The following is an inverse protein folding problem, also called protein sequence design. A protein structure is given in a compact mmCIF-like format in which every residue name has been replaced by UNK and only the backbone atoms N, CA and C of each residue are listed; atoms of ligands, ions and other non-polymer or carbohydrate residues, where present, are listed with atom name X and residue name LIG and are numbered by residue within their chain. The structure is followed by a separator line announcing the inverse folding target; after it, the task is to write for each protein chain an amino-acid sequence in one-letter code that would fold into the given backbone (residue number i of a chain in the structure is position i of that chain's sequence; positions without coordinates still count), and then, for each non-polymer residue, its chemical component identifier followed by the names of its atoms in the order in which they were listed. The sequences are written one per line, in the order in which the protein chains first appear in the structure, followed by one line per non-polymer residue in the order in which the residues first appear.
data_IF_431904006598
#
_entry.id   IF_431904006598
#
_cell.length_a   1.000
_cell.length_b   1.000
_cell.length_c   1.000
_cell.angle_alpha   90.00
_cell.angle_beta   90.00
_cell.angle_gamma   90.00
#
_symmetry.space_group_name_H-M   'P 1'
#
loop_
_entity.id
_entity.type
_entity.pdbx_description
1 polymer ?
#
# COMPACT_ATOMS: atom_id res chain seq x y z
N UNK A 1 -14.30 -13.03 -12.69
CA UNK A 1 -14.87 -13.07 -13.99
C UNK A 1 -14.86 -11.52 -14.28
N UNK A 2 -14.85 -11.03 -15.38
CA UNK A 2 -15.12 -9.62 -15.74
C UNK A 2 -16.44 -9.41 -16.59
N UNK A 3 -17.25 -9.35 -15.57
CA UNK A 3 -18.87 -8.72 -16.43
C UNK A 3 -19.19 -7.70 -16.94
N UNK A 4 -19.12 -8.40 -18.65
CA UNK A 4 -19.39 -7.02 -19.58
C UNK A 4 -20.38 -6.16 -18.71
N UNK A 5 -19.92 -4.72 -18.77
CA UNK A 5 -20.82 -3.52 -18.18
C UNK A 5 -20.84 -2.60 -19.09
N UNK A 6 -21.55 -1.44 -18.38
CA UNK A 6 -21.72 0.03 -19.37
C UNK A 6 -20.20 0.57 -19.22
N UNK A 7 -19.86 1.10 -20.22
CA UNK A 7 -18.54 1.86 -20.08
C UNK A 7 -18.93 2.91 -19.38
N UNK A 8 -17.90 3.48 -18.06
CA UNK A 8 -18.09 4.74 -17.55
C UNK A 8 -17.82 6.05 -18.25
N UNK A 9 -17.74 5.92 -19.05
CA UNK A 9 -17.15 6.91 -19.63
C UNK A 9 -18.28 7.41 -20.81
N UNK A 10 -18.57 6.37 -22.16
CA UNK A 10 -19.46 7.02 -23.24
C UNK A 10 -20.78 6.21 -22.64
N UNK A 11 -20.92 5.37 -21.73
CA UNK A 11 -22.44 4.80 -21.56
C UNK A 11 -22.79 3.84 -22.55
N UNK A 12 -21.82 3.25 -23.37
CA UNK A 12 -22.64 2.47 -23.89
C UNK A 12 -21.99 1.12 -23.67
N UNK A 13 -22.92 0.11 -24.11
CA UNK A 13 -22.49 -1.52 -23.70
C UNK A 13 -21.15 -1.90 -24.13
N UNK A 14 -20.48 -2.48 -23.29
CA UNK A 14 -18.98 -3.19 -23.59
C UNK A 14 -19.61 -4.43 -23.93
N UNK A 15 -19.28 -4.94 -24.59
CA UNK A 15 -19.20 -6.71 -24.82
C UNK A 15 -18.14 -7.31 -23.80
N UNK A 16 -18.87 -8.39 -23.70
CA UNK A 16 -18.16 -9.30 -22.93
C UNK A 16 -16.92 -9.59 -23.14
N UNK A 17 -15.72 -9.62 -22.03
CA UNK A 17 -13.93 -9.74 -22.84
C UNK A 17 -13.45 -9.04 -23.31
N UNK A 18 -13.73 -7.71 -24.17
CA UNK A 18 -13.55 -6.59 -24.89
C UNK A 18 -12.49 -5.46 -23.60
N UNK A 19 -11.02 -6.01 -23.97
CA UNK A 19 -10.17 -5.12 -23.04
C UNK A 19 -9.99 -3.74 -23.72
N UNK A 20 -11.01 -3.07 -24.08
CA UNK A 20 -11.00 -1.34 -24.97
C UNK A 20 -12.52 -1.67 -25.34
N UNK A 21 -13.13 -0.24 -24.48
CA UNK A 21 -14.18 0.19 -24.89
C UNK A 21 -14.45 0.17 -26.60
N UNK A 22 -15.30 -0.11 -27.67
CA UNK A 22 -15.43 0.02 -28.64
C UNK A 22 -15.38 1.49 -29.04
N UNK A 23 -16.44 2.24 -28.16
CA UNK A 23 -17.29 3.42 -28.51
C UNK A 23 -15.99 4.45 -28.27
N UNK A 24 -15.40 4.43 -26.83
CA UNK A 24 -14.81 5.70 -26.63
C UNK A 24 -13.25 5.30 -26.91
N UNK A 25 -12.53 4.23 -26.93
CA UNK A 25 -11.04 3.95 -26.65
C UNK A 25 -10.75 3.50 -25.48
N UNK A 26 -11.58 3.64 -24.14
CA UNK A 26 -10.93 3.50 -23.05
C UNK A 26 -10.61 2.19 -22.39
N UNK A 27 -9.42 1.81 -22.17
CA UNK A 27 -8.87 0.67 -21.91
C UNK A 27 -9.33 0.23 -20.13
N UNK A 28 -10.45 -0.02 -19.43
CA UNK A 28 -10.39 -0.45 -17.90
C UNK A 28 -9.71 -1.56 -17.55
N UNK A 29 -9.18 -2.23 -17.89
CA UNK A 29 -7.74 -2.37 -17.87
C UNK A 29 -6.45 -1.90 -17.23
N UNK A 30 -6.42 -1.18 -18.47
CA UNK A 30 -5.46 -0.07 -17.82
C UNK A 30 -5.09 0.88 -16.32
N UNK A 31 -6.57 1.61 -16.38
CA UNK A 31 -6.51 1.92 -15.21
C UNK A 31 -6.89 1.27 -13.79
N UNK A 32 -7.42 0.17 -13.59
CA UNK A 32 -7.17 -0.98 -12.87
C UNK A 32 -6.00 -1.15 -12.37
N UNK A 33 -5.07 -1.53 -13.74
CA UNK A 33 -3.79 -2.17 -12.86
C UNK A 33 -2.72 -1.19 -12.68
N UNK A 34 -3.15 0.38 -12.87
CA UNK A 34 -2.38 1.43 -12.45
C UNK A 34 -3.09 1.91 -10.97
N UNK A 35 -4.09 1.85 -10.62
CA UNK A 35 -4.39 1.38 -9.08
C UNK A 35 -3.98 0.67 -8.32
N UNK A 36 -3.89 -0.90 -8.66
CA UNK A 36 -3.18 -1.82 -8.18
C UNK A 36 -1.96 -1.29 -7.60
N UNK A 37 -0.98 -0.71 -8.91
CA UNK A 37 0.53 -0.81 -8.65
C UNK A 37 0.66 0.23 -7.56
N UNK A 38 -0.32 1.30 -7.67
CA UNK A 38 -0.33 2.37 -6.60
C UNK A 38 -0.47 1.69 -5.57
N UNK A 39 -1.18 1.21 -5.56
CA UNK A 39 -1.88 -0.10 -3.70
C UNK A 39 -0.27 -0.74 -3.98
N UNK A 40 0.49 -1.57 -4.26
CA UNK A 40 1.64 -2.10 -3.97
C UNK A 40 2.92 -1.21 -3.53
N UNK A 41 3.11 -0.21 -4.55
CA UNK A 41 3.94 0.62 -4.01
C UNK A 41 4.04 1.52 -2.82
N UNK A 42 2.89 1.96 -2.36
CA UNK A 42 2.42 2.74 -0.93
C UNK A 42 2.52 1.85 -0.18
N UNK A 43 1.44 0.24 -0.19
CA UNK A 43 1.82 -0.70 0.68
C UNK A 43 3.63 -0.99 0.77
N UNK A 44 4.21 -1.30 0.00
CA UNK A 44 5.61 -1.70 -0.19
C UNK A 44 6.99 -0.74 0.78
N UNK A 45 6.20 0.71 0.24
CA UNK A 45 7.16 1.91 1.03
C UNK A 45 6.57 1.87 2.48
N UNK A 46 5.58 1.96 2.84
CA UNK A 46 4.92 1.93 4.17
C UNK A 46 5.55 0.63 5.18
N UNK A 47 5.79 -0.77 4.72
CA UNK A 47 6.56 -1.61 5.47
C UNK A 47 7.82 -1.38 5.66
N UNK A 48 8.48 -1.14 4.10
CA UNK A 48 9.66 -0.56 4.67
C UNK A 48 9.97 0.33 5.16
N UNK A 49 9.79 1.37 5.66
CA UNK A 49 9.10 2.26 6.78
C UNK A 49 9.36 2.14 8.49
N UNK A 50 8.04 0.89 8.65
CA UNK A 50 7.24 0.42 9.64
C UNK A 50 8.37 -0.41 9.82
N UNK A 51 8.67 -1.18 9.46
CA UNK A 51 9.93 -2.03 10.20
C UNK A 51 11.27 -1.51 10.53
N UNK A 52 12.25 -0.17 10.21
CA UNK A 52 13.37 0.16 10.90
C UNK A 52 12.71 1.19 12.21
N UNK A 53 11.56 1.75 12.00
CA UNK A 53 11.02 2.19 12.72
C UNK A 53 10.19 1.32 14.15
N UNK A 54 9.96 0.16 14.11
CA UNK A 54 9.39 -0.83 14.79
C UNK A 54 11.28 -1.03 15.41
N UNK A 55 11.87 -1.44 15.20
CA UNK A 55 13.60 -1.63 15.57
C UNK A 55 14.39 -0.90 16.44
N UNK A 56 13.76 0.39 15.47
CA UNK A 56 14.27 2.25 16.69
C UNK A 56 13.56 2.21 18.17
N UNK A 57 12.22 1.62 18.06
CA UNK A 57 11.69 1.99 19.37
C UNK A 57 12.05 0.74 20.10
N UNK A 58 12.31 -0.77 19.45
CA UNK A 58 12.96 -1.70 20.29
C UNK A 58 14.19 -1.49 20.87
N UNK A 59 15.04 -0.92 20.56
CA UNK A 59 16.64 -0.78 20.77
C UNK A 59 16.54 0.96 21.82
N UNK A 60 15.55 1.89 21.48
CA UNK A 60 15.20 2.68 22.54
C UNK A 60 14.71 2.10 23.76
N UNK A 61 13.86 1.59 23.81
CA UNK A 61 12.87 0.83 24.62
C UNK A 61 14.15 0.23 25.90
N UNK A 62 15.00 -0.87 25.40
CA UNK A 62 15.53 -1.72 25.39
C UNK A 62 17.12 -0.67 26.20
N UNK A 63 17.47 0.43 25.76
CA UNK A 63 17.93 1.22 26.08
C UNK A 63 18.16 2.01 27.22
N UNK A 64 16.97 2.63 27.49
CA UNK A 64 15.90 3.03 28.75
C UNK A 64 15.79 1.69 29.75
N UNK A 65 15.87 0.73 29.85
CA UNK A 65 15.12 -0.54 30.33
C UNK A 65 16.79 -0.94 31.21
N UNK A 66 18.15 -0.54 30.07
CA UNK A 66 19.61 -0.73 30.98
C UNK A 66 19.43 -0.02 31.90
N UNK A 67 19.58 1.83 31.41
CA UNK A 67 20.16 2.45 32.17
C UNK A 67 18.86 2.45 33.11
N UNK A 68 17.75 2.68 33.37
CA UNK A 68 17.07 2.38 34.42
C UNK A 68 17.58 1.51 35.71
N UNK A 69 17.83 0.30 35.22
CA UNK A 69 18.98 -0.61 35.93
C UNK A 69 20.11 0.06 36.58
N UNK A 70 20.77 0.89 36.00
CA UNK A 70 21.89 1.32 36.83
C UNK A 70 22.04 2.77 37.51
N UNK A 71 21.22 3.22 37.06
CA UNK A 71 20.82 4.82 37.28
C UNK A 71 20.28 4.45 39.40
N UNK A 72 20.19 3.04 39.64
CA UNK A 72 20.54 2.92 41.46
C UNK A 72 21.30 2.39 41.76
N UNK A 73 22.39 2.56 40.97
CA UNK A 73 23.84 2.22 41.58
C UNK A 73 24.86 3.20 41.63
N UNK A 74 24.30 4.70 40.74
CA UNK A 74 25.41 5.36 40.39
C UNK A 74 24.90 6.42 41.69
N UNK A 75 24.11 6.30 42.39
CA UNK A 75 23.25 7.85 43.55
C UNK A 75 23.34 6.95 44.71
N UNK A 76 24.13 5.82 45.50
CA UNK A 76 24.31 5.13 46.67
C UNK A 76 25.43 5.01 46.81
#
# INVERSE_FOLDING_TARGET
MADGGTCPNCREGVPDGADVCPHCGLNPKQRLFQFALGVVMVGGLAMWLTIPGALLIVIVGVGLAVTSRIGPTVWA
#
